data_IF_159805886374
#
_entry.id   IF_159805886374
#
_cell.length_a   1.000
_cell.length_b   1.000
_cell.length_c   1.000
_cell.angle_alpha   90.00
_cell.angle_beta   90.00
_cell.angle_gamma   90.00
#
_symmetry.space_group_name_H-M   'P 1'
#
loop_
_entity.id
_entity.type
_entity.pdbx_description
1 polymer ?
#
# COMPACT_ATOMS: atom_id res chain seq x y z
N UNK A 1 -22.77 51.03 -46.34
CA UNK A 1 -23.77 50.01 -46.87
C UNK A 1 -22.76 48.90 -46.91
N UNK A 2 -22.01 48.22 -46.05
CA UNK A 2 -22.38 46.94 -45.01
C UNK A 2 -20.69 45.89 -45.36
N UNK A 3 -20.28 45.55 -44.36
CA UNK A 3 -20.30 44.53 -43.52
C UNK A 3 -19.76 43.51 -43.25
N UNK A 4 -18.31 43.59 -42.58
CA UNK A 4 -17.53 42.53 -42.18
C UNK A 4 -17.77 41.12 -42.37
N UNK A 5 -16.48 40.68 -42.96
CA UNK A 5 -16.17 39.03 -42.39
C UNK A 5 -14.86 38.94 -42.48
N UNK A 6 -14.25 39.80 -41.17
CA UNK A 6 -12.83 39.02 -40.83
C UNK A 6 -13.49 37.52 -39.92
N UNK A 7 -13.10 36.07 -40.72
CA UNK A 7 -13.06 35.02 -40.22
C UNK A 7 -11.58 34.88 -39.44
N UNK A 8 -11.73 35.62 -38.12
CA UNK A 8 -10.71 35.08 -37.45
C UNK A 8 -10.57 33.29 -36.98
N UNK A 9 -9.46 33.05 -37.43
CA UNK A 9 -8.97 31.99 -37.68
C UNK A 9 -8.18 31.57 -35.76
N UNK A 10 -9.70 31.88 -35.09
CA UNK A 10 -8.87 30.64 -33.80
C UNK A 10 -8.31 29.71 -33.64
N UNK A 11 -7.07 29.67 -34.32
CA UNK A 11 -6.33 28.38 -33.64
C UNK A 11 -6.72 27.83 -32.37
N UNK A 12 -7.69 26.95 -32.25
CA UNK A 12 -7.77 26.03 -30.94
C UNK A 12 -6.30 25.75 -30.42
N UNK A 13 -5.74 26.06 -30.01
CA UNK A 13 -4.40 25.95 -28.88
C UNK A 13 -5.26 24.86 -27.82
N UNK A 14 -5.19 23.50 -28.62
CA UNK A 14 -5.23 22.06 -27.84
C UNK A 14 -4.03 22.42 -26.79
N UNK A 15 -4.79 22.89 -25.60
CA UNK A 15 -3.89 22.53 -24.51
C UNK A 15 -4.21 21.04 -24.04
N UNK A 16 -3.16 20.20 -24.95
CA UNK A 16 -2.85 19.01 -24.40
C UNK A 16 -2.48 19.09 -23.14
N UNK A 17 -3.30 18.85 -21.81
CA UNK A 17 -2.75 18.85 -20.75
C UNK A 17 -2.29 16.96 -20.89
N UNK A 18 -1.15 17.56 -20.88
CA UNK A 18 -0.33 16.27 -20.47
C UNK A 18 -0.07 16.30 -19.00
N UNK A 19 -0.95 15.46 -18.90
CA UNK A 19 -1.42 15.36 -17.04
C UNK A 19 0.34 14.68 -17.14
N UNK A 20 0.69 15.22 -16.19
CA UNK A 20 2.25 14.92 -15.57
C UNK A 20 1.76 13.35 -14.90
N UNK A 21 2.52 12.49 -15.29
CA UNK A 21 2.58 11.08 -14.84
C UNK A 21 2.62 11.32 -13.12
N UNK A 22 2.55 12.65 -12.51
CA UNK A 22 2.98 12.88 -10.89
C UNK A 22 1.32 12.78 -10.23
N UNK A 23 0.25 11.81 -10.61
CA UNK A 23 -0.14 11.71 -9.49
C UNK A 23 -0.25 10.95 -9.14
N UNK A 24 1.06 11.01 -7.85
CA UNK A 24 1.54 10.48 -6.93
C UNK A 24 0.08 10.08 -6.09
N UNK A 25 -0.70 9.44 -6.37
CA UNK A 25 -1.53 8.49 -5.49
C UNK A 25 -0.98 7.73 -4.34
N UNK A 26 -0.48 8.79 -3.14
CA UNK A 26 0.73 8.26 -2.23
C UNK A 26 -0.33 7.13 -1.46
N UNK A 27 0.15 6.00 -1.92
CA UNK A 27 -0.01 4.48 -1.41
C UNK A 27 -0.36 4.56 0.41
N UNK A 28 -2.04 4.04 0.72
CA UNK A 28 -2.05 4.32 1.88
C UNK A 28 -0.98 3.68 2.61
N UNK A 29 -1.08 3.86 3.74
CA UNK A 29 0.36 2.79 5.07
C UNK A 29 -0.94 1.64 5.06
N UNK A 30 -0.16 0.27 5.16
CA UNK A 30 -0.55 -0.55 5.75
C UNK A 30 -0.71 -0.37 7.24
N UNK A 31 -1.94 -1.83 7.88
CA UNK A 31 -2.14 -1.66 9.04
C UNK A 31 -2.06 -3.41 9.36
N UNK A 32 -2.32 -3.92 10.72
CA UNK A 32 -2.70 -5.05 10.68
C UNK A 32 -4.09 -4.27 11.65
N UNK A 33 -4.97 -5.56 10.79
CA UNK A 33 -6.39 -6.00 11.27
C UNK A 33 -6.54 -5.96 12.59
N UNK A 34 -5.78 -7.26 13.37
CA UNK A 34 -5.48 -7.65 14.48
C UNK A 34 -4.99 -7.05 15.66
N UNK A 35 -4.65 -5.77 15.20
CA UNK A 35 -4.19 -4.34 16.45
C UNK A 35 -5.15 -4.08 17.46
N UNK A 36 -4.88 -4.16 18.51
CA UNK A 36 -5.46 -3.18 19.65
C UNK A 36 -5.72 -1.57 19.15
N UNK A 37 -6.36 -0.99 19.69
CA UNK A 37 -6.38 0.42 19.22
C UNK A 37 -5.24 1.38 19.99
N UNK A 38 -4.56 0.79 21.02
CA UNK A 38 -3.11 1.16 21.07
C UNK A 38 -1.65 0.53 19.87
N UNK A 39 -2.28 -0.46 18.99
CA UNK A 39 -1.09 -0.78 18.31
C UNK A 39 -0.26 -1.70 19.21
N UNK A 40 -1.49 -2.48 19.58
CA UNK A 40 -0.61 -3.99 20.17
C UNK A 40 -1.02 -5.03 19.60
N UNK A 41 -0.44 -5.98 19.49
CA UNK A 41 -0.46 -7.50 18.88
C UNK A 41 -0.38 -8.30 19.86
N UNK A 42 -1.21 -8.92 20.17
CA UNK A 42 -0.96 -10.57 20.94
C UNK A 42 0.24 -11.71 20.45
N UNK A 43 0.92 -11.72 20.90
CA UNK A 43 1.68 -13.03 21.14
C UNK A 43 1.03 -14.46 21.33
N UNK A 44 1.94 -15.23 20.57
CA UNK A 44 1.11 -16.33 20.40
C UNK A 44 -0.57 -16.63 19.88
N UNK A 45 -1.36 -15.49 18.82
CA UNK A 45 -1.42 -15.41 17.43
C UNK A 45 -1.33 -16.32 16.43
N UNK A 46 -1.76 -17.42 16.16
CA UNK A 46 -1.44 -18.06 14.96
C UNK A 46 -1.68 -17.32 13.85
N UNK A 47 -2.21 -16.77 13.58
CA UNK A 47 -2.15 -16.14 12.45
C UNK A 47 -2.55 -14.49 12.56
N UNK A 48 -2.02 -13.31 12.06
CA UNK A 48 -2.56 -11.83 11.69
C UNK A 48 -2.70 -11.69 10.43
N UNK A 49 -3.63 -10.58 10.33
CA UNK A 49 -4.01 -10.15 8.66
C UNK A 49 -3.64 -8.78 8.85
N UNK A 50 -2.66 -8.40 7.63
CA UNK A 50 -2.05 -6.93 7.34
C UNK A 50 -3.04 -6.66 6.17
N UNK A 51 -3.32 -5.54 6.41
CA UNK A 51 -4.27 -5.33 5.28
C UNK A 51 -3.44 -3.88 4.51
N UNK A 52 -3.45 -4.04 3.53
CA UNK A 52 -2.94 -2.44 2.68
C UNK A 52 -4.64 -1.95 1.94
N UNK A 53 -4.87 -0.53 2.63
CA UNK A 53 -6.58 0.14 2.18
C UNK A 53 -6.60 0.16 1.07
N UNK A 54 -7.35 -0.21 0.22
CA UNK A 54 -8.33 0.39 -0.94
C UNK A 54 -7.48 1.56 -1.55
N UNK A 55 -7.68 1.57 -3.00
CA UNK A 55 -7.19 2.66 -3.00
C UNK A 55 -7.89 2.41 -4.98
N UNK A 56 -8.40 3.63 -5.47
CA UNK A 56 -8.87 3.47 -6.77
C UNK A 56 -7.58 3.74 -7.68
N UNK A 57 -7.29 2.50 -8.56
CA UNK A 57 -6.41 2.73 -9.50
C UNK A 57 -6.38 1.29 -10.55
N UNK A 58 -6.36 1.52 -12.03
CA UNK A 58 -6.21 0.32 -12.95
C UNK A 58 -4.65 0.07 -13.39
N UNK A 59 -3.51 0.66 -12.48
CA UNK A 59 -2.22 0.46 -13.11
C UNK A 59 -1.57 -0.54 -12.35
N UNK A 60 -2.05 -1.18 -11.36
CA UNK A 60 -1.29 -2.08 -10.17
C UNK A 60 -2.23 -3.38 -10.05
N UNK A 61 -1.16 -4.33 -10.55
CA UNK A 61 -1.65 -5.87 -10.69
C UNK A 61 -1.58 -6.70 -9.41
N UNK A 62 -0.57 -6.51 -8.40
CA UNK A 62 -0.27 -6.89 -7.08
C UNK A 62 0.14 -6.22 -5.72
N UNK A 63 0.02 -6.54 -5.06
CA UNK A 63 0.42 -6.07 -3.88
C UNK A 63 1.38 -7.08 -2.97
N UNK A 64 2.46 -7.07 -2.54
CA UNK A 64 3.11 -7.84 -1.52
C UNK A 64 2.71 -7.18 -0.02
N UNK A 65 3.12 -7.78 0.74
CA UNK A 65 3.31 -7.43 2.06
C UNK A 65 4.31 -8.25 3.15
N UNK A 66 4.72 -7.68 4.24
CA UNK A 66 5.50 -8.11 5.18
C UNK A 66 4.80 -7.51 6.44
N UNK A 67 5.34 -8.26 7.38
CA UNK A 67 5.55 -7.29 8.75
C UNK A 67 7.08 -7.77 9.35
N UNK A 68 7.93 -6.83 9.41
CA UNK A 68 9.44 -6.95 10.27
C UNK A 68 9.78 -6.01 11.86
N UNK A 69 10.04 -6.89 12.36
CA UNK A 69 10.85 -6.37 13.82
C UNK A 69 12.18 -5.73 13.46
N UNK A 70 11.88 -4.66 14.27
CA UNK A 70 13.10 -3.47 14.61
C UNK A 70 14.46 -4.28 14.94
N UNK A 71 14.18 -5.22 15.52
CA UNK A 71 15.48 -5.79 16.36
C UNK A 71 15.90 -7.39 15.42
N UNK A 72 15.57 -8.06 14.44
CA UNK A 72 15.33 -8.87 13.47
C UNK A 72 15.28 -10.09 14.15
N UNK A 73 14.91 -10.19 14.97
CA UNK A 73 14.70 -11.46 15.96
C UNK A 73 13.56 -11.96 15.33
N UNK A 74 12.79 -11.64 14.33
CA UNK A 74 11.48 -12.39 13.79
C UNK A 74 11.41 -11.53 12.60
N UNK A 75 11.05 -12.32 11.16
CA UNK A 75 9.69 -11.38 9.97
C UNK A 75 8.78 -12.71 9.74
N UNK A 76 7.98 -11.96 9.34
CA UNK A 76 7.18 -12.48 8.45
C UNK A 76 7.55 -13.56 7.37
N UNK A 77 6.69 -14.40 6.38
CA UNK A 77 7.20 -14.27 5.11
C UNK A 77 6.45 -13.55 4.47
N UNK A 78 6.76 -13.25 3.24
CA UNK A 78 5.76 -12.41 1.97
C UNK A 78 5.28 -12.72 1.23
N UNK A 79 4.07 -12.05 0.97
CA UNK A 79 3.28 -12.39 0.72
C UNK A 79 2.92 -11.54 -0.54
N UNK A 80 2.50 -12.09 -1.64
CA UNK A 80 2.01 -11.18 -3.31
C UNK A 80 0.43 -11.78 -3.42
N UNK A 81 -0.24 -10.91 -3.37
CA UNK A 81 -1.41 -10.88 -3.35
C UNK A 81 -2.01 -10.30 -4.74
N UNK A 82 -3.47 -10.58 -5.70
CA UNK A 82 -3.79 -9.78 -6.53
C UNK A 82 -4.31 -8.20 -6.01
N UNK A 83 -3.78 -7.54 -6.64
CA UNK A 83 -4.51 -6.00 -6.19
C UNK A 83 -5.89 -6.02 -7.16
N UNK A 84 -6.98 -5.22 -6.08
CA UNK A 84 -8.55 -5.48 -6.79
C UNK A 84 -8.18 -3.74 -6.69
N UNK A 85 -8.98 -3.19 -7.77
CA UNK A 85 -9.39 -1.58 -7.58
C UNK A 85 -9.90 -1.16 -6.38
N UNK A 86 -10.34 -0.34 -5.50
CA UNK A 86 -11.30 0.32 -4.51
C UNK A 86 -11.56 -0.79 -3.69
N UNK A 87 -10.12 -1.99 -2.89
CA UNK A 87 -10.85 -3.21 -2.39
C UNK A 87 -9.06 -2.95 -1.46
N UNK A 88 -9.56 -2.93 -0.22
CA UNK A 88 -8.52 -3.75 0.30
C UNK A 88 -8.31 -4.87 0.39
N UNK A 89 -6.80 -4.66 0.55
CA UNK A 89 -5.83 -6.36 0.06
C UNK A 89 -5.10 -7.00 2.11
N UNK A 90 -6.23 -7.82 1.76
CA UNK A 90 -5.71 -8.26 3.35
C UNK A 90 -4.54 -9.94 3.03
N UNK A 91 -3.49 -10.05 3.59
CA UNK A 91 -3.09 -11.18 3.84
C UNK A 91 -2.92 -11.79 5.00
N UNK A 92 -3.27 -12.68 5.07
CA UNK A 92 -3.14 -13.77 6.43
C UNK A 92 -1.81 -14.23 6.61
N UNK A 93 -0.85 -14.31 7.65
CA UNK A 93 0.20 -14.27 8.14
C UNK A 93 0.74 -15.18 9.32
N UNK A 94 1.42 -16.63 8.74
CA UNK A 94 1.76 -17.27 10.14
C UNK A 94 2.68 -16.75 10.35
N UNK A 95 3.06 -17.15 11.89
CA UNK A 95 4.35 -17.09 12.43
C UNK A 95 5.03 -17.79 12.16
N UNK A 96 6.68 -17.57 11.55
CA UNK A 96 7.23 -18.84 11.32
C UNK A 96 7.75 -19.29 12.80
N UNK A 97 7.48 -20.82 13.18
CA UNK A 97 7.68 -21.43 14.62
C UNK A 97 9.06 -20.88 15.41
N UNK A 98 10.17 -21.48 14.31
CA UNK A 98 11.37 -21.16 14.85
C UNK A 98 11.42 -19.74 15.31
N UNK A 99 10.98 -18.50 14.35
CA UNK A 99 11.57 -17.11 14.77
C UNK A 99 10.25 -16.44 15.32
N UNK A 100 9.43 -16.62 16.26
CA UNK A 100 8.54 -16.07 17.00
C UNK A 100 8.32 -15.13 17.69
N UNK A 101 7.50 -13.63 17.04
CA UNK A 101 7.84 -13.15 17.80
C UNK A 101 7.40 -12.75 19.55
N UNK A 102 7.91 -11.81 20.28
CA UNK A 102 8.32 -12.01 21.61
C UNK A 102 7.23 -11.29 22.24
N UNK A 103 6.75 -10.78 23.32
CA UNK A 103 6.70 -9.50 23.91
C UNK A 103 8.02 -8.35 24.26
N UNK A 104 7.19 -7.13 23.86
CA UNK A 104 8.12 -6.46 23.24
C UNK A 104 8.69 -6.06 22.50
N UNK A 105 8.64 -7.11 21.62
CA UNK A 105 9.15 -6.76 20.03
C UNK A 105 8.21 -5.46 19.55
N UNK A 106 8.93 -4.78 18.80
CA UNK A 106 8.43 -3.61 17.84
C UNK A 106 8.29 -4.17 16.23
N UNK A 107 7.48 -3.81 15.56
CA UNK A 107 7.01 -4.08 14.13
C UNK A 107 6.60 -3.09 13.67
N UNK A 108 6.92 -3.26 12.62
CA UNK A 108 6.36 -2.05 11.05
C UNK A 108 5.60 -3.49 10.03
N UNK A 109 5.05 -2.66 9.47
CA UNK A 109 4.39 -3.16 8.33
C UNK A 109 4.70 -2.41 7.17
N UNK A 110 5.41 -3.10 5.92
CA UNK A 110 6.12 -2.69 4.57
C UNK A 110 4.69 -3.34 3.81
N UNK A 111 4.65 -2.40 2.36
CA UNK A 111 3.33 -2.99 1.72
C UNK A 111 4.43 -2.16 0.13
N UNK A 112 4.18 -3.04 -0.89
CA UNK A 112 4.41 -2.48 -2.23
C UNK A 112 3.21 -2.98 -3.33
N UNK A 113 2.95 -2.11 -4.11
CA UNK A 113 2.67 -2.35 -5.42
C UNK A 113 3.32 -2.36 -6.60
N UNK A 114 2.73 -3.78 -7.33
CA UNK A 114 3.52 -3.97 -8.98
C UNK A 114 3.00 -3.29 -9.70
N UNK A 115 3.28 -2.53 -10.30
CA UNK A 115 2.45 -1.81 -11.81
C UNK A 115 3.50 -2.62 -12.83
N UNK A 116 2.72 -3.36 -13.70
CA UNK A 116 2.75 -4.16 -14.81
C UNK A 116 3.16 -3.15 -16.49
N UNK A 117 2.16 -2.21 -16.31
CA UNK A 117 2.86 -1.26 -17.25
C UNK A 117 4.49 -0.57 -17.57
N UNK A 118 4.81 -0.41 -16.22
CA UNK A 118 6.31 0.36 -15.65
C UNK A 118 7.14 -1.52 -15.00
N UNK A 119 6.99 -2.41 -14.98
CA UNK A 119 7.53 -3.35 -14.67
C UNK A 119 7.83 -2.81 -13.39
N UNK A 120 7.44 -2.44 -12.30
CA UNK A 120 7.73 -1.48 -11.14
C UNK A 120 6.97 -1.75 -10.02
N UNK A 121 7.61 -1.94 -8.85
CA UNK A 121 7.17 -1.92 -7.24
C UNK A 121 7.25 -0.05 -6.80
N UNK A 122 5.98 0.32 -6.50
CA UNK A 122 5.73 1.37 -5.45
C UNK A 122 5.51 0.64 -3.76
N UNK A 123 6.24 1.71 -3.30
CA UNK A 123 6.03 1.44 -2.07
C UNK A 123 5.22 2.13 -1.33
N UNK A 124 4.28 1.73 -0.59
CA UNK A 124 3.71 2.32 0.47
C UNK A 124 4.57 2.83 1.72
N UNK A 125 3.83 3.84 1.84
CA UNK A 125 4.41 4.40 3.58
C UNK A 125 4.40 3.38 4.63
N UNK A 126 5.49 3.67 4.95
CA UNK A 126 5.72 2.44 6.43
C UNK A 126 4.59 2.85 7.17
N UNK A 127 3.94 1.42 8.33
CA UNK A 127 2.69 1.44 9.23
C UNK A 127 3.55 2.18 10.60
N UNK A 128 2.35 2.72 10.82
CA UNK A 128 2.56 2.74 12.61
C UNK A 128 3.99 1.37 13.23
N UNK A 129 4.40 2.11 14.25
CA UNK A 129 4.55 0.70 14.98
C UNK A 129 3.57 0.00 15.86
N UNK A 130 3.83 -1.49 15.56
CA UNK A 130 3.65 -2.41 16.95
C UNK A 130 3.78 -2.83 17.82
N UNK A 131 3.98 -2.82 19.20
CA UNK A 131 4.41 -3.36 20.31
C UNK A 131 3.66 -5.03 20.63
N UNK A 132 4.27 -5.87 20.61
CA UNK A 132 4.14 -7.08 20.93
C UNK A 132 3.55 -7.20 22.49
N UNK A 133 2.75 -7.95 22.94
CA UNK A 133 1.94 -7.74 24.09
C UNK A 133 1.95 -9.57 24.87
N UNK A 134 2.33 -9.98 25.83
CA UNK A 134 1.60 -11.33 26.07
C UNK A 134 0.07 -11.54 26.19
N UNK A 135 0.25 -12.68 25.80
CA UNK A 135 -1.22 -13.35 25.38
C UNK A 135 -2.89 -12.78 26.03
#
# INVERSE_FOLDING_TARGET
>A
MSQDNQSSGLQEKRFVVTVSAEVDSQLPAPYAKDATSDNKLKVGQEAFTLVLPGLESDRYGHVLMHMQTENLSSQTEAKIKKFISGKDTGASFEIIPNKPFKEGDVATITAAVYAPSLDRWFFAPESLKYTFEAP
#
